data_IF_701987644043
#
_entry.id   IF_701987644043
#
_cell.length_a   1.000
_cell.length_b   1.000
_cell.length_c   1.000
_cell.angle_alpha   90.00
_cell.angle_beta   90.00
_cell.angle_gamma   90.00
#
_symmetry.space_group_name_H-M   'P 1'
#
loop_
_entity.id
_entity.type
_entity.pdbx_description
1 polymer ?
#
# COMPACT_ATOMS: atom_id res chain seq x y z
N UNK A 1 -14.87 -18.28 53.25
CA UNK A 1 -14.32 -17.74 52.19
C UNK A 1 -15.11 -16.84 51.33
N UNK A 2 -14.89 -15.50 50.71
CA UNK A 2 -15.30 -14.87 50.32
C UNK A 2 -15.54 -15.16 48.30
N UNK A 3 -16.63 -15.63 48.30
CA UNK A 3 -16.36 -15.75 46.69
C UNK A 3 -16.46 -14.88 45.48
N UNK A 4 -15.15 -14.52 45.11
CA UNK A 4 -14.81 -13.42 44.09
C UNK A 4 -15.30 -14.33 43.32
N UNK A 5 -16.98 -13.24 42.82
CA UNK A 5 -17.47 -13.49 41.54
C UNK A 5 -16.36 -12.87 40.27
N UNK A 6 -16.54 -13.46 39.16
CA UNK A 6 -15.32 -13.25 37.64
C UNK A 6 -16.33 -11.81 37.75
N UNK A 7 -15.31 -10.83 37.68
CA UNK A 7 -15.42 -9.46 36.78
C UNK A 7 -16.10 -9.78 35.60
N UNK A 8 -17.54 -9.44 35.63
CA UNK A 8 -18.01 -9.52 33.99
C UNK A 8 -17.56 -8.33 33.05
N UNK A 9 -16.58 -8.72 32.23
CA UNK A 9 -15.53 -8.11 31.51
C UNK A 9 -16.69 -7.20 30.55
N UNK A 10 -16.91 -6.26 30.81
CA UNK A 10 -18.26 -5.37 30.44
C UNK A 10 -17.93 -4.81 28.70
N UNK A 11 -17.76 -4.77 28.12
CA UNK A 11 -17.27 -4.35 26.77
C UNK A 11 -17.42 -2.82 26.75
N UNK A 12 -16.12 -2.06 26.35
CA UNK A 12 -16.20 -0.94 26.12
C UNK A 12 -17.44 -0.37 24.71
N UNK A 13 -18.04 -0.30 24.59
CA UNK A 13 -18.83 0.10 23.06
C UNK A 13 -18.06 0.99 22.47
N UNK A 14 -17.94 2.17 23.49
CA UNK A 14 -17.07 3.17 22.25
C UNK A 14 -15.99 2.98 21.88
N UNK A 15 -15.10 1.60 22.41
CA UNK A 15 -13.48 1.15 21.90
C UNK A 15 -14.23 0.40 20.40
N UNK A 16 -14.80 -0.25 21.05
CA UNK A 16 -15.46 -1.43 19.52
C UNK A 16 -15.85 -1.04 18.60
N UNK A 17 -17.01 0.56 18.29
CA UNK A 17 -17.26 1.54 17.41
C UNK A 17 -16.35 1.86 16.78
N UNK A 18 -15.40 2.27 17.78
CA UNK A 18 -14.26 2.97 16.61
C UNK A 18 -13.24 2.46 16.13
N UNK A 19 -12.84 0.89 16.42
CA UNK A 19 -11.72 0.07 16.04
C UNK A 19 -13.25 -0.31 14.75
N UNK A 20 -14.39 -1.00 14.74
CA UNK A 20 -15.02 -0.94 13.66
C UNK A 20 -14.78 -0.21 13.06
N UNK A 21 -14.85 1.11 12.69
CA UNK A 21 -14.95 2.28 11.74
C UNK A 21 -13.32 2.15 11.45
N UNK A 22 -12.50 2.45 12.32
CA UNK A 22 -10.84 2.58 11.15
C UNK A 22 -10.84 0.93 10.48
N UNK A 23 -11.52 -0.46 10.79
CA UNK A 23 -11.09 -1.30 9.55
C UNK A 23 -11.83 -1.38 8.62
N UNK A 24 -13.37 -0.55 8.79
CA UNK A 24 -13.98 -0.82 7.81
C UNK A 24 -13.57 0.41 6.91
N UNK A 25 -13.09 1.48 7.25
CA UNK A 25 -11.99 2.79 6.45
C UNK A 25 -10.99 1.88 5.89
N UNK A 26 -10.30 1.11 6.39
CA UNK A 26 -8.86 0.66 6.06
C UNK A 26 -9.49 -0.15 4.64
N UNK A 27 -10.68 -1.24 4.40
CA UNK A 27 -11.36 -2.56 3.61
C UNK A 27 -11.86 -1.29 2.55
N UNK A 28 -12.39 -0.29 3.03
CA UNK A 28 -13.00 0.99 2.18
C UNK A 28 -11.85 1.51 1.19
N UNK A 29 -10.66 2.01 1.41
CA UNK A 29 -9.59 2.33 0.77
C UNK A 29 -8.87 1.28 0.38
N UNK A 30 -8.39 0.01 0.76
CA UNK A 30 -8.38 -0.67 -0.57
C UNK A 30 -9.07 -1.42 -1.56
N UNK A 31 -10.32 -1.31 -1.17
CA UNK A 31 -11.46 -1.41 -2.13
C UNK A 31 -11.48 -0.54 -3.45
N UNK A 32 -11.16 0.75 -2.69
CA UNK A 32 -11.76 1.65 -3.77
C UNK A 32 -10.42 1.78 -4.64
N UNK A 33 -9.21 1.49 -4.59
CA UNK A 33 -7.84 1.42 -4.80
C UNK A 33 -7.98 0.61 -6.14
N UNK A 34 -8.66 -0.46 -5.46
CA UNK A 34 -8.52 -1.83 -6.49
C UNK A 34 -9.73 -1.79 -7.48
N UNK A 35 -10.90 -1.20 -7.00
CA UNK A 35 -11.62 -1.00 -8.66
C UNK A 35 -11.35 0.06 -9.20
N UNK A 36 -9.77 1.42 -8.78
CA UNK A 36 -9.59 2.05 -9.86
C UNK A 36 -8.52 1.56 -10.63
N UNK A 37 -8.11 0.18 -10.30
CA UNK A 37 -6.62 -0.27 -11.09
C UNK A 37 -7.49 -1.08 -12.30
N UNK A 38 -7.18 -0.80 -13.36
CA UNK A 38 -7.82 -1.57 -14.56
C UNK A 38 -6.52 -3.43 -14.37
N UNK A 39 -7.11 -4.29 -15.28
CA UNK A 39 -6.73 -5.62 -14.97
C UNK A 39 -5.84 -5.26 -16.03
N UNK A 40 -5.12 -4.57 -17.15
CA UNK A 40 -3.63 -4.40 -17.48
C UNK A 40 -2.45 -4.03 -16.41
N UNK A 41 -2.80 -3.60 -15.77
CA UNK A 41 -2.18 -2.77 -14.30
C UNK A 41 -1.45 -3.93 -13.06
N UNK A 42 -2.12 -5.13 -13.08
CA UNK A 42 -1.95 -5.98 -12.52
C UNK A 42 -0.77 -7.14 -12.96
N UNK A 43 -0.36 -6.46 -14.53
CA UNK A 43 0.84 -7.32 -15.10
C UNK A 43 2.24 -7.39 -14.10
N UNK A 44 3.00 -8.19 -13.95
CA UNK A 44 4.30 -8.25 -13.87
C UNK A 44 4.80 -7.55 -14.00
N UNK A 45 5.96 -6.34 -13.73
CA UNK A 45 6.91 -5.37 -14.60
C UNK A 45 8.38 -6.61 -14.65
N UNK A 46 8.52 -6.65 -15.93
CA UNK A 46 9.47 -7.78 -16.60
C UNK A 46 10.75 -6.83 -16.43
N UNK A 47 11.17 -8.14 -15.18
CA UNK A 47 12.54 -7.82 -14.45
C UNK A 47 13.56 -8.13 -15.52
N UNK A 48 14.20 -6.92 -16.48
CA UNK A 48 15.50 -6.74 -17.20
C UNK A 48 16.43 -5.85 -16.22
N UNK A 49 17.96 -6.13 -16.36
CA UNK A 49 18.65 -5.44 -15.61
C UNK A 49 19.17 -4.36 -16.55
N UNK A 50 19.20 -2.96 -15.63
CA UNK A 50 19.81 -2.00 -16.29
C UNK A 50 21.68 -2.03 -15.49
N UNK A 51 22.43 -1.86 -16.36
CA UNK A 51 23.66 -1.56 -16.33
C UNK A 51 23.87 -0.25 -16.61
N UNK A 52 23.73 0.73 -17.31
CA UNK A 52 24.23 2.12 -17.49
C UNK A 52 22.64 2.41 -17.27
N UNK A 53 22.57 3.24 -15.92
CA UNK A 53 20.95 3.94 -15.81
C UNK A 53 19.87 3.21 -14.16
N UNK A 54 19.32 4.14 -13.99
CA UNK A 54 18.37 4.16 -13.24
C UNK A 54 17.14 3.36 -13.50
N UNK A 55 16.60 2.31 -13.20
CA UNK A 55 15.51 1.19 -13.57
C UNK A 55 14.38 1.40 -13.47
N UNK A 56 13.45 1.58 -14.61
CA UNK A 56 12.34 2.10 -14.30
C UNK A 56 11.38 1.48 -14.71
N UNK A 57 11.36 0.74 -15.94
CA UNK A 57 10.72 -0.48 -16.22
C UNK A 57 9.14 0.44 -16.62
N UNK A 58 9.01 1.24 -17.31
CA UNK A 58 7.30 1.92 -17.93
C UNK A 58 6.78 1.74 -19.11
N UNK A 59 5.52 1.51 -19.30
CA UNK A 59 4.70 1.17 -20.45
C UNK A 59 4.91 2.75 -21.30
N UNK A 60 5.50 3.18 -22.40
CA UNK A 60 5.30 4.01 -23.23
C UNK A 60 4.96 3.78 -24.92
N UNK A 61 4.64 5.26 -25.39
CA UNK A 61 4.11 4.77 -26.64
C UNK A 61 4.93 6.17 -27.61
N UNK A 62 5.38 5.56 -28.46
CA UNK A 62 5.93 6.93 -29.68
C UNK A 62 5.03 7.63 -29.87
N UNK A 63 5.34 8.94 -30.08
CA UNK A 63 4.50 10.31 -29.93
C UNK A 63 5.25 10.75 -31.28
N UNK A 64 6.24 10.11 -32.66
CA UNK A 64 6.33 10.74 -34.05
C UNK A 64 6.54 9.04 -34.89
N UNK A 65 6.28 9.90 -36.31
CA UNK A 65 6.40 8.42 -36.93
C UNK A 65 7.75 8.84 -37.18
N UNK A 66 8.12 7.44 -37.96
CA UNK A 66 9.57 7.17 -38.44
C UNK A 66 10.65 7.56 -37.17
N UNK A 67 10.53 6.88 -35.91
CA UNK A 67 11.19 7.19 -34.95
C UNK A 67 12.34 6.05 -34.62
N UNK A 68 13.57 6.14 -35.25
CA UNK A 68 15.09 5.46 -34.72
C UNK A 68 15.28 5.03 -33.64
N UNK A 69 15.58 3.31 -33.69
CA UNK A 69 15.79 2.74 -32.51
C UNK A 69 17.21 2.61 -33.14
N UNK A 70 18.53 2.61 -31.92
CA UNK A 70 19.71 2.75 -31.81
C UNK A 70 20.13 1.95 -30.77
N UNK A 71 21.18 1.62 -31.23
CA UNK A 71 22.05 0.93 -30.66
C UNK A 71 23.07 1.45 -29.43
N UNK A 72 23.28 2.85 -29.80
CA UNK A 72 23.95 3.76 -28.45
C UNK A 72 22.73 4.66 -28.42
N UNK A 73 22.95 5.30 -27.09
CA UNK A 73 21.94 6.33 -26.88
C UNK A 73 23.05 7.72 -27.17
N UNK A 74 22.73 7.85 -28.55
CA UNK A 74 23.22 8.90 -29.76
C UNK A 74 23.05 9.10 -30.97
N UNK A 75 22.77 10.13 -31.32
CA UNK A 75 22.39 9.86 -32.52
C UNK A 75 23.25 9.38 -34.15
N UNK A 76 24.20 9.62 -33.90
CA UNK A 76 25.83 8.81 -34.43
C UNK A 76 25.31 7.41 -34.64
N UNK A 77 25.18 6.97 -33.54
CA UNK A 77 24.58 5.51 -34.11
C UNK A 77 24.45 4.68 -34.64
N UNK A 78 24.58 3.70 -34.51
CA UNK A 78 23.39 2.82 -35.65
C UNK A 78 21.97 2.56 -35.33
N UNK A 79 21.37 2.82 -36.84
CA UNK A 79 19.84 3.10 -36.43
C UNK A 79 19.56 1.04 -36.59
N UNK A 80 18.80 0.31 -35.48
CA UNK A 80 18.57 -1.16 -35.71
C UNK A 80 16.92 -1.12 -36.23
N UNK A 81 16.36 -0.33 -35.72
CA UNK A 81 14.98 0.08 -36.56
C UNK A 81 14.06 1.18 -36.21
N UNK A 82 12.97 1.21 -36.98
CA UNK A 82 11.88 2.17 -37.01
C UNK A 82 10.70 2.16 -36.16
N UNK A 83 10.22 2.72 -35.55
CA UNK A 83 8.88 2.43 -34.96
C UNK A 83 7.90 4.35 -35.42
N UNK A 84 6.61 3.85 -35.33
CA UNK A 84 5.52 4.63 -36.01
C UNK A 84 5.07 5.47 -34.66
N UNK A 85 4.41 6.46 -34.85
CA UNK A 85 3.67 6.82 -33.87
C UNK A 85 2.50 5.92 -33.09
N UNK A 86 2.19 5.85 -31.84
CA UNK A 86 1.33 4.71 -31.10
C UNK A 86 1.97 3.28 -30.98
N UNK A 87 2.86 3.31 -31.74
CA UNK A 87 3.46 1.78 -31.25
C UNK A 87 3.87 1.94 -30.13
N UNK A 88 3.83 0.81 -29.39
CA UNK A 88 3.55 0.33 -28.08
C UNK A 88 5.26 0.26 -27.74
N UNK A 89 6.07 0.58 -26.40
CA UNK A 89 7.36 0.47 -26.21
C UNK A 89 7.44 0.09 -24.76
N UNK A 90 8.53 -0.54 -24.30
CA UNK A 90 8.73 -0.78 -22.66
C UNK A 90 10.61 -0.17 -22.72
N UNK A 91 9.99 0.99 -21.77
CA UNK A 91 11.41 1.61 -21.20
C UNK A 91 11.78 0.81 -20.41
N UNK A 92 12.80 0.53 -20.46
CA UNK A 92 13.75 -0.33 -19.06
C UNK A 92 14.62 0.45 -18.08
N UNK A 93 15.27 1.47 -18.90
CA UNK A 93 15.84 2.41 -18.08
C UNK A 93 15.96 3.82 -18.91
N UNK A 94 16.51 4.53 -17.88
CA UNK A 94 16.45 6.26 -18.15
C UNK A 94 18.26 6.59 -18.17
N UNK A 95 18.65 7.30 -19.10
CA UNK A 95 20.10 7.63 -19.45
C UNK A 95 20.49 8.76 -19.88
N UNK A 96 19.96 10.23 -19.49
CA UNK A 96 19.98 11.70 -19.41
C UNK A 96 18.63 11.50 -20.80
N UNK A 97 18.77 11.96 -21.92
CA UNK A 97 17.80 12.41 -22.57
C UNK A 97 17.76 10.73 -23.65
N UNK A 98 17.75 9.97 -23.13
CA UNK A 98 17.85 8.16 -23.80
C UNK A 98 17.16 7.45 -22.79
N UNK A 99 16.35 6.59 -23.20
CA UNK A 99 15.45 5.77 -23.09
C UNK A 99 15.99 4.00 -23.57
N UNK A 100 16.12 3.50 -22.48
CA UNK A 100 16.95 2.30 -23.29
C UNK A 100 15.48 1.60 -23.24
N UNK A 101 14.90 0.44 -24.23
CA UNK A 101 14.01 0.10 -24.59
C UNK A 101 14.23 -1.56 -24.56
N UNK A 102 13.28 -2.33 -24.21
CA UNK A 102 13.46 -3.71 -24.46
C UNK A 102 12.96 -4.43 -25.93
N UNK A 103 13.84 -4.69 -26.45
CA UNK A 103 12.93 -5.52 -28.24
C UNK A 103 13.86 -6.11 -28.50
N UNK A 104 13.43 -7.27 -27.49
CA UNK A 104 14.76 -8.79 -27.85
C UNK A 104 14.82 -8.95 -29.54
N UNK A 105 13.64 -8.74 -30.11
CA UNK A 105 13.72 -9.01 -31.37
C UNK A 105 14.70 -8.63 -32.39
N UNK A 106 15.37 -7.26 -31.77
CA UNK A 106 16.58 -6.14 -32.09
C UNK A 106 17.49 -6.33 -32.55
N UNK A 107 17.25 -6.08 -30.33
CA UNK A 107 18.90 -6.54 -29.41
C UNK A 107 18.71 -6.14 -28.53
N UNK A 108 19.73 -6.81 -27.57
CA UNK A 108 19.73 -6.57 -26.08
C UNK A 108 20.08 -5.28 -25.17
N UNK A 109 20.29 -4.25 -26.31
CA UNK A 109 20.53 -3.11 -26.05
C UNK A 109 19.75 -1.70 -27.11
N UNK A 110 18.76 -1.97 -26.74
CA UNK A 110 18.04 -0.80 -27.96
C UNK A 110 17.69 0.59 -26.95
N UNK A 111 17.97 1.89 -27.96
CA UNK A 111 17.76 2.78 -27.54
C UNK A 111 16.61 3.88 -28.18
N UNK A 112 16.27 4.77 -27.42
CA UNK A 112 15.05 5.50 -28.31
C UNK A 112 14.79 7.23 -27.66
N UNK A 113 15.06 8.10 -27.78
CA UNK A 113 14.92 9.63 -27.66
C UNK A 113 13.91 9.90 -26.65
N UNK A 114 14.15 9.78 -25.52
CA UNK A 114 12.78 10.45 -24.26
C UNK A 114 11.60 11.45 -24.50
N UNK A 115 12.34 12.55 -25.55
CA UNK A 115 11.50 13.63 -26.07
C UNK A 115 10.71 12.92 -27.09
N UNK A 116 10.94 11.46 -27.77
CA UNK A 116 9.66 11.07 -28.42
C UNK A 116 9.09 10.32 -28.16
N UNK A 117 8.96 9.70 -26.51
CA UNK A 117 8.18 8.77 -26.42
C UNK A 117 7.06 9.35 -25.26
N UNK A 118 5.93 8.71 -25.05
CA UNK A 118 4.93 9.44 -23.83
C UNK A 118 4.43 8.22 -23.04
N UNK A 119 4.67 8.17 -21.27
CA UNK A 119 4.88 7.28 -21.19
C UNK A 119 2.88 7.26 -20.63
N UNK A 120 2.81 5.61 -20.81
CA UNK A 120 1.58 5.24 -20.51
C UNK A 120 1.30 5.92 -19.04
N UNK A 121 -0.40 6.45 -19.41
CA UNK A 121 -0.90 6.27 -17.92
C UNK A 121 -1.15 5.16 -16.99
N UNK A 122 -1.56 3.89 -17.63
CA UNK A 122 -2.14 2.98 -16.86
C UNK A 122 -0.71 1.73 -16.32
N UNK A 123 0.50 2.79 -15.64
CA UNK A 123 1.37 1.82 -15.51
C UNK A 123 1.10 0.44 -14.62
N UNK A 124 2.10 -0.68 -14.86
CA UNK A 124 2.06 -1.48 -13.75
C UNK A 124 1.90 -1.50 -12.38
N UNK A 125 1.27 -1.72 -11.75
CA UNK A 125 1.03 -1.88 -9.94
C UNK A 125 2.58 -1.95 -9.48
N UNK A 126 3.14 -0.80 -8.63
CA UNK A 126 4.74 -1.27 -7.94
C UNK A 126 4.20 -2.18 -6.91
N UNK A 127 5.10 -3.36 -6.74
CA UNK A 127 4.80 -4.26 -5.75
C UNK A 127 4.82 -3.32 -4.48
N UNK A 128 4.97 -2.69 -3.93
CA UNK A 128 4.87 -1.64 -2.75
C UNK A 128 3.50 -1.10 -2.69
N UNK A 129 2.79 -0.47 -4.07
CA UNK A 129 1.39 -0.40 -3.78
C UNK A 129 0.91 -1.42 -3.45
N UNK A 130 0.85 -2.93 -4.13
CA UNK A 130 0.13 -4.00 -4.33
C UNK A 130 0.28 -4.38 -3.06
N UNK A 131 1.31 -4.51 -2.14
CA UNK A 131 1.75 -4.33 -0.77
C UNK A 131 0.97 -4.20 -0.13
N UNK A 132 0.94 -2.83 0.30
CA UNK A 132 0.22 -1.72 0.90
C UNK A 132 -1.83 -2.12 0.68
N UNK A 133 -1.75 -2.52 -0.59
CA UNK A 133 -3.22 -2.40 -0.51
C UNK A 133 -3.53 -4.16 0.37
N UNK A 134 -2.69 -4.95 0.20
CA UNK A 134 -3.11 -6.36 0.84
C UNK A 134 -2.93 -6.15 2.50
N UNK A 135 -1.69 -5.43 2.73
CA UNK A 135 -1.72 -5.29 4.48
C UNK A 135 -3.17 -4.41 4.87
N UNK A 136 -4.08 -3.51 4.16
CA UNK A 136 -4.75 -2.64 4.39
C UNK A 136 -5.99 -3.63 4.06
N UNK A 137 -6.22 -4.50 3.33
CA UNK A 137 -7.25 -5.05 2.82
C UNK A 137 -7.30 -6.18 4.33
N UNK A 138 -5.74 -7.17 4.67
CA UNK A 138 -5.92 -8.17 5.54
C UNK A 138 -6.65 -7.68 7.04
N UNK A 139 -5.38 -6.40 7.47
CA UNK A 139 -6.04 -5.13 8.77
C UNK A 139 -7.23 -4.95 8.75
N UNK A 140 -8.21 -4.75 7.90
CA UNK A 140 -9.37 -4.68 7.75
C UNK A 140 -10.40 -5.32 8.21
N UNK A 141 -9.78 -6.42 7.21
CA UNK A 141 -10.72 -7.56 7.36
C UNK A 141 -10.33 -8.47 8.73
N UNK A 142 -9.56 -8.88 9.14
CA UNK A 142 -9.24 -9.44 10.42
C UNK A 142 -9.59 -8.26 11.64
N UNK A 143 -9.52 -7.06 11.38
CA UNK A 143 -10.16 -6.14 12.44
C UNK A 143 -11.78 -6.31 12.69
N UNK A 144 -11.92 -6.23 11.14
CA UNK A 144 -13.81 -6.59 10.77
C UNK A 144 -14.27 -7.89 11.68
N UNK A 145 -13.68 -8.94 11.77
CA UNK A 145 -13.66 -10.36 12.46
C UNK A 145 -13.25 -10.69 13.97
N UNK A 146 -12.33 -9.76 14.44
CA UNK A 146 -12.13 -9.65 15.68
C UNK A 146 -13.06 -9.08 16.24
N UNK A 147 -13.77 -7.93 15.62
CA UNK A 147 -14.73 -7.03 16.38
C UNK A 147 -16.01 -8.08 16.41
N UNK A 148 -16.48 -9.49 15.35
CA UNK A 148 -17.44 -9.89 15.24
C UNK A 148 -17.22 -11.34 16.35
N UNK A 149 -16.51 -11.79 16.48
CA UNK A 149 -15.82 -13.04 17.02
C UNK A 149 -15.02 -12.95 18.53
N UNK A 150 -14.44 -11.69 18.39
CA UNK A 150 -13.92 -11.96 19.98
C UNK A 150 -13.40 -10.29 20.26
N UNK A 151 -14.51 -9.78 21.16
CA UNK A 151 -14.31 -8.26 21.04
C UNK A 151 -13.90 -7.81 22.43
N UNK A 152 -13.64 -8.74 22.99
CA UNK A 152 -12.77 -8.49 24.36
C UNK A 152 -11.44 -9.13 23.85
N UNK A 153 -10.30 -9.19 23.08
CA UNK A 153 -9.58 -9.38 22.75
C UNK A 153 -9.02 -7.99 22.05
N UNK A 154 -10.22 -7.26 21.88
CA UNK A 154 -9.11 -5.74 21.62
C UNK A 154 -8.89 -4.82 23.04
N UNK A 155 -9.62 -4.88 23.86
CA UNK A 155 -9.27 -4.05 25.06
C UNK A 155 -8.45 -4.97 25.88
N UNK A 156 -8.25 -6.12 25.92
CA UNK A 156 -6.75 -6.56 26.08
C UNK A 156 -5.47 -5.98 25.36
N UNK A 157 -5.10 -6.23 23.94
CA UNK A 157 -4.44 -5.30 23.60
C UNK A 157 -4.27 -4.29 23.54
N UNK A 158 -5.44 -3.42 23.71
CA UNK A 158 -5.74 -1.68 23.79
C UNK A 158 -4.49 -1.49 25.20
N UNK A 159 -4.99 -2.37 26.57
CA UNK A 159 -4.30 -2.80 28.40
C UNK A 159 -3.22 -2.92 28.21
N UNK A 160 -2.24 -3.91 26.87
CA UNK A 160 -1.44 -4.16 26.58
C UNK A 160 -0.21 -3.02 26.14
N UNK A 161 -0.60 -2.66 25.25
CA UNK A 161 0.04 -1.03 24.36
C UNK A 161 -0.06 0.05 25.11
N UNK A 162 -1.00 0.25 25.90
CA UNK A 162 -1.16 1.59 26.56
C UNK A 162 -0.47 1.19 28.36
N UNK A 163 -0.57 0.03 28.76
CA UNK A 163 0.29 0.11 29.89
C UNK A 163 -0.97 0.04 31.13
N UNK A 164 -1.88 0.09 30.93
CA UNK A 164 -2.75 0.69 31.68
C UNK A 164 -3.34 -0.22 33.16
N UNK A 165 -2.81 -1.99 33.09
CA UNK A 165 -3.08 -3.19 33.58
C UNK A 165 -1.95 -2.60 35.22
N UNK A 166 -0.65 -1.23 35.31
CA UNK A 166 0.20 -1.30 36.40
C UNK A 166 -0.23 -0.19 37.13
N UNK A 167 -1.21 0.41 37.16
CA UNK A 167 -1.79 1.89 38.01
C UNK A 167 -1.60 1.37 39.16
N UNK A 168 -0.76 2.35 40.13
CA UNK A 168 -1.16 2.05 41.53
C UNK A 168 -2.16 2.49 42.38
N UNK A 169 -2.69 1.65 43.46
CA UNK A 169 -4.03 1.51 43.82
C UNK A 169 -5.21 2.68 43.88
N UNK A 170 -4.35 3.98 44.58
CA UNK A 170 -4.78 5.15 44.79
C UNK A 170 -5.19 6.31 42.86
N UNK A 171 -4.46 6.03 42.11
CA UNK A 171 -4.49 6.58 40.61
C UNK A 171 -5.33 5.66 40.01
N UNK A 172 -5.84 4.46 40.38
CA UNK A 172 -7.16 3.85 40.07
C UNK A 172 -8.59 4.58 39.66
N UNK A 173 -8.99 4.80 40.75
CA UNK A 173 -10.20 6.00 40.48
C UNK A 173 -10.06 6.91 39.61
N UNK A 174 -9.09 7.52 39.54
CA UNK A 174 -9.03 8.82 38.67
C UNK A 174 -9.65 8.19 36.99
N UNK A 175 -9.26 7.45 36.29
CA UNK A 175 -9.16 7.14 35.13
C UNK A 175 -10.52 5.71 34.86
N UNK A 176 -11.15 5.69 36.30
CA UNK A 176 -12.25 4.85 36.02
C UNK A 176 -13.25 5.38 35.68
N UNK A 177 -14.25 5.17 34.59
CA UNK A 177 -15.32 5.20 34.31
C UNK A 177 -16.42 5.35 34.79
N UNK A 178 -16.27 3.80 35.68
CA UNK A 178 -17.72 3.52 36.50
C UNK A 178 -16.97 4.28 37.49
N UNK A 179 -18.17 5.23 38.42
CA UNK A 179 -18.25 5.83 39.59
C UNK A 179 -18.04 4.32 40.11
N UNK A 180 -17.12 4.28 41.54
CA UNK A 180 -16.87 3.70 42.44
C UNK A 180 -17.71 4.15 43.82
N UNK A 181 -17.83 3.64 44.37
CA UNK A 181 -18.99 3.94 45.68
C UNK A 181 -18.05 4.49 46.72
N UNK A 182 -17.93 5.94 47.10
CA UNK A 182 -16.84 6.59 48.18
C UNK A 182 -18.17 6.73 49.13
N UNK A 183 -17.73 6.25 50.07
CA UNK A 183 -18.46 6.42 51.93
C UNK A 183 -18.72 7.52 52.15
N UNK A 184 -18.14 8.69 51.56
CA UNK A 184 -18.13 9.99 51.51
C UNK A 184 -19.27 10.74 51.11
N UNK A 185 -20.00 9.87 50.34
CA UNK A 185 -21.10 10.78 49.70
C UNK A 185 -22.39 10.64 50.02
N UNK A 186 -22.25 9.95 51.13
CA UNK A 186 -24.05 9.64 51.56
C UNK A 186 -23.49 10.13 52.97
N UNK A 187 -22.56 11.20 53.71
CA UNK A 187 -22.18 12.09 54.59
C UNK A 187 -22.69 13.33 54.15
N UNK A 188 -23.87 13.50 53.92
CA UNK A 188 -24.84 14.63 54.24
C UNK A 188 -25.90 14.84 54.78
#
# INVERSE_FOLDING_TARGET
MRKTEPAVQQTDLGLLRVTMIISGLFVLIALINISQTSMTQWQPRPNISCDNGEPVHRFAFVNANRVNIRDLPTVFSNVLSQKNKNDPITVVCEFGVWSRTSAETIGPDTWISSGLITLDENQPVSIRMKATLLIFLSLGLSGLAVCRWYPGAIERFVDLLLQTQQLPPHARPLISVKPQYHPARNQK
#
